data_IF_877779226373
#
_entry.id   IF_877779226373
#
_cell.length_a   1.000
_cell.length_b   1.000
_cell.length_c   1.000
_cell.angle_alpha   90.00
_cell.angle_beta   90.00
_cell.angle_gamma   90.00
#
_symmetry.space_group_name_H-M   'P 1'
#
loop_
_entity.id
_entity.type
_entity.pdbx_description
1 polymer ?
2 polymer ?
3 polymer ?
4 non-polymer ?
5 water ?
#
# COMPACT_ATOMS: atom_id res chain seq x y z
N UNK A 1 -4.90 -32.32 -15.73
CA UNK A 1 -3.51 -31.80 -15.64
C UNK A 1 -3.31 -31.07 -14.32
N UNK A 2 -2.05 -30.76 -14.02
CA UNK A 2 -1.69 -30.05 -12.80
C UNK A 2 -2.54 -28.79 -12.68
N UNK A 3 -2.81 -28.18 -13.82
CA UNK A 3 -3.61 -26.96 -13.88
C UNK A 3 -5.05 -27.21 -13.46
N UNK A 4 -5.62 -28.29 -13.98
CA UNK A 4 -7.00 -28.64 -13.65
C UNK A 4 -7.15 -28.84 -12.14
N UNK A 5 -6.05 -29.22 -11.50
CA UNK A 5 -6.07 -29.44 -10.06
C UNK A 5 -6.08 -28.10 -9.32
N UNK A 6 -5.25 -27.18 -9.80
CA UNK A 6 -5.17 -25.86 -9.19
C UNK A 6 -6.53 -25.19 -9.36
N UNK A 7 -7.14 -25.42 -10.51
CA UNK A 7 -8.46 -24.87 -10.79
C UNK A 7 -9.41 -25.41 -9.73
N UNK A 8 -9.25 -26.69 -9.42
CA UNK A 8 -10.07 -27.36 -8.41
C UNK A 8 -9.79 -26.75 -7.04
N UNK A 9 -8.52 -26.49 -6.77
CA UNK A 9 -8.09 -25.90 -5.51
C UNK A 9 -8.55 -24.45 -5.40
N UNK A 10 -8.41 -23.70 -6.49
CA UNK A 10 -8.83 -22.32 -6.50
C UNK A 10 -10.30 -22.22 -6.10
N UNK A 11 -11.09 -23.17 -6.58
CA UNK A 11 -12.52 -23.23 -6.29
C UNK A 11 -12.78 -23.31 -4.79
N UNK A 12 -11.90 -24.01 -4.06
CA UNK A 12 -12.06 -24.13 -2.62
C UNK A 12 -11.69 -22.80 -1.97
N UNK A 13 -10.70 -22.12 -2.55
CA UNK A 13 -10.24 -20.85 -2.01
C UNK A 13 -11.16 -19.70 -2.39
N UNK A 14 -11.72 -19.75 -3.59
CA UNK A 14 -12.60 -18.70 -4.08
C UNK A 14 -13.93 -18.61 -3.34
N UNK A 15 -14.52 -19.75 -3.01
CA UNK A 15 -15.80 -19.74 -2.34
C UNK A 15 -16.89 -19.59 -3.38
N UNK A 16 -18.08 -19.18 -2.94
CA UNK A 16 -19.22 -19.04 -3.83
C UNK A 16 -19.04 -18.16 -5.07
N UNK A 17 -18.60 -16.92 -4.88
CA UNK A 17 -18.42 -15.98 -6.00
C UNK A 17 -17.31 -16.33 -6.99
N UNK A 18 -16.55 -17.38 -6.71
CA UNK A 18 -15.47 -17.81 -7.59
C UNK A 18 -14.34 -16.79 -7.78
N UNK A 19 -14.13 -15.95 -6.78
CA UNK A 19 -13.04 -14.98 -6.82
C UNK A 19 -12.49 -14.84 -5.41
N UNK A 20 -11.21 -14.54 -5.31
CA UNK A 20 -10.58 -14.40 -4.01
C UNK A 20 -10.51 -12.94 -3.64
N UNK A 21 -11.18 -12.59 -2.55
CA UNK A 21 -11.21 -11.21 -2.06
C UNK A 21 -9.95 -10.93 -1.28
N UNK A 22 -9.78 -9.66 -0.88
CA UNK A 22 -8.62 -9.26 -0.12
C UNK A 22 -8.60 -9.99 1.21
N UNK A 23 -9.76 -10.12 1.82
CA UNK A 23 -9.89 -10.79 3.11
C UNK A 23 -9.55 -12.27 2.99
N UNK A 24 -10.07 -12.92 1.95
CA UNK A 24 -9.76 -14.32 1.75
C UNK A 24 -8.26 -14.48 1.51
N UNK A 25 -7.71 -13.61 0.66
CA UNK A 25 -6.29 -13.67 0.35
C UNK A 25 -5.45 -13.56 1.61
N UNK A 26 -5.86 -12.67 2.51
CA UNK A 26 -5.14 -12.46 3.76
C UNK A 26 -5.13 -13.73 4.62
N UNK A 27 -6.30 -14.32 4.82
CA UNK A 27 -6.40 -15.52 5.62
C UNK A 27 -5.67 -16.68 4.96
N UNK A 28 -5.80 -16.78 3.64
CA UNK A 28 -5.12 -17.84 2.91
C UNK A 28 -3.60 -17.71 3.06
N UNK A 29 -3.08 -16.51 2.78
CA UNK A 29 -1.65 -16.26 2.87
C UNK A 29 -1.14 -16.42 4.30
N UNK A 30 -1.95 -16.01 5.27
CA UNK A 30 -1.51 -16.16 6.65
C UNK A 30 -1.60 -17.60 7.11
N UNK A 31 -2.53 -18.37 6.57
CA UNK A 31 -2.62 -19.77 6.96
C UNK A 31 -1.43 -20.54 6.37
N UNK A 32 -0.96 -20.09 5.22
CA UNK A 32 0.19 -20.73 4.57
C UNK A 32 1.50 -20.37 5.27
N UNK A 33 1.75 -19.07 5.44
CA UNK A 33 3.00 -18.63 6.07
C UNK A 33 3.17 -19.07 7.53
N UNK A 34 2.07 -19.25 8.25
CA UNK A 34 2.17 -19.67 9.65
C UNK A 34 2.73 -21.08 9.70
N UNK A 35 2.49 -21.85 8.64
CA UNK A 35 2.96 -23.24 8.54
C UNK A 35 4.41 -23.31 8.08
N UNK A 36 5.05 -22.15 8.02
CA UNK A 36 6.45 -22.05 7.63
C UNK A 36 7.03 -20.96 8.51
N UNK A 37 7.10 -21.23 9.83
CA UNK A 37 7.65 -20.27 10.78
C UNK A 37 9.06 -19.81 10.46
N UNK A 38 9.71 -20.52 9.53
CA UNK A 38 11.07 -20.14 9.14
C UNK A 38 10.98 -18.85 8.33
N UNK A 39 9.77 -18.48 7.93
CA UNK A 39 9.57 -17.24 7.19
C UNK A 39 9.14 -16.21 8.23
N UNK A 40 10.06 -15.35 8.63
CA UNK A 40 9.71 -14.36 9.64
C UNK A 40 8.73 -13.33 9.06
N UNK A 41 7.61 -13.15 9.75
CA UNK A 41 6.59 -12.21 9.29
C UNK A 41 5.63 -11.86 10.41
N UNK A 42 5.09 -10.66 10.37
CA UNK A 42 4.12 -10.23 11.37
C UNK A 42 2.76 -10.57 10.79
N UNK A 43 2.80 -11.22 9.63
CA UNK A 43 1.59 -11.62 8.93
C UNK A 43 1.26 -10.61 7.85
N UNK A 44 0.42 -11.01 6.90
CA UNK A 44 0.00 -10.12 5.83
C UNK A 44 -1.18 -9.30 6.33
N UNK A 45 -1.00 -7.98 6.41
CA UNK A 45 -2.07 -7.13 6.87
C UNK A 45 -3.19 -6.99 5.86
N UNK A 46 -4.38 -6.66 6.32
CA UNK A 46 -5.51 -6.50 5.44
C UNK A 46 -5.20 -5.43 4.40
N UNK A 47 -4.52 -4.38 4.82
CA UNK A 47 -4.18 -3.28 3.93
C UNK A 47 -3.26 -3.74 2.80
N UNK A 48 -2.23 -4.50 3.14
CA UNK A 48 -1.31 -5.02 2.15
C UNK A 48 -2.05 -5.92 1.17
N UNK A 49 -3.01 -6.69 1.69
CA UNK A 49 -3.76 -7.58 0.81
C UNK A 49 -4.71 -6.86 -0.13
N UNK A 50 -5.32 -5.76 0.31
CA UNK A 50 -6.20 -5.04 -0.60
C UNK A 50 -5.33 -4.49 -1.73
N UNK A 51 -4.15 -4.01 -1.39
CA UNK A 51 -3.20 -3.47 -2.34
C UNK A 51 -2.72 -4.53 -3.33
N UNK A 52 -2.43 -5.73 -2.84
CA UNK A 52 -1.97 -6.81 -3.71
C UNK A 52 -3.08 -7.21 -4.67
N UNK A 53 -4.30 -7.31 -4.15
CA UNK A 53 -5.46 -7.68 -4.94
C UNK A 53 -5.72 -6.64 -6.01
N UNK A 54 -5.77 -5.37 -5.60
CA UNK A 54 -6.03 -4.28 -6.52
C UNK A 54 -4.99 -4.24 -7.65
N UNK A 55 -3.72 -4.43 -7.29
CA UNK A 55 -2.67 -4.38 -8.30
C UNK A 55 -2.72 -5.58 -9.25
N UNK A 56 -3.35 -6.65 -8.82
CA UNK A 56 -3.50 -7.86 -9.63
C UNK A 56 -4.86 -7.90 -10.34
N UNK A 57 -5.77 -7.05 -9.89
CA UNK A 57 -7.13 -6.99 -10.40
C UNK A 57 -7.25 -6.27 -11.76
N UNK A 58 -6.62 -6.84 -12.77
CA UNK A 58 -6.62 -6.28 -14.11
C UNK A 58 -8.02 -6.01 -14.67
N UNK A 59 -8.99 -6.85 -14.32
CA UNK A 59 -10.35 -6.68 -14.82
C UNK A 59 -11.26 -5.94 -13.85
N UNK A 60 -10.63 -5.22 -12.93
CA UNK A 60 -11.31 -4.42 -11.91
C UNK A 60 -12.65 -4.97 -11.37
N UNK A 61 -12.61 -6.16 -10.79
CA UNK A 61 -13.81 -6.76 -10.20
C UNK A 61 -13.72 -6.63 -8.68
N UNK A 62 -12.60 -6.10 -8.20
CA UNK A 62 -12.41 -5.92 -6.77
C UNK A 62 -11.83 -7.14 -6.08
N UNK A 63 -11.89 -8.29 -6.75
CA UNK A 63 -11.37 -9.53 -6.20
C UNK A 63 -10.52 -10.20 -7.27
N UNK A 64 -9.93 -11.35 -6.96
CA UNK A 64 -9.10 -12.03 -7.93
C UNK A 64 -9.74 -13.26 -8.52
N UNK A 65 -9.92 -13.25 -9.84
CA UNK A 65 -10.50 -14.40 -10.50
C UNK A 65 -9.42 -15.46 -10.60
N UNK A 66 -9.77 -16.62 -11.15
CA UNK A 66 -8.81 -17.72 -11.29
C UNK A 66 -7.44 -17.33 -11.84
N UNK A 67 -7.39 -16.85 -13.08
CA UNK A 67 -6.13 -16.47 -13.73
C UNK A 67 -5.27 -15.50 -12.94
N UNK A 68 -5.89 -14.52 -12.30
CA UNK A 68 -5.12 -13.56 -11.53
C UNK A 68 -4.49 -14.23 -10.32
N UNK A 69 -5.29 -15.02 -9.62
CA UNK A 69 -4.82 -15.72 -8.44
C UNK A 69 -3.68 -16.67 -8.82
N UNK A 70 -3.87 -17.40 -9.92
CA UNK A 70 -2.85 -18.33 -10.37
C UNK A 70 -1.56 -17.58 -10.67
N UNK A 71 -1.67 -16.45 -11.35
CA UNK A 71 -0.49 -15.66 -11.67
C UNK A 71 0.16 -15.25 -10.35
N UNK A 72 -0.64 -14.71 -9.44
CA UNK A 72 -0.14 -14.29 -8.14
C UNK A 72 0.52 -15.43 -7.38
N UNK A 73 -0.18 -16.56 -7.27
CA UNK A 73 0.38 -17.67 -6.53
C UNK A 73 1.64 -18.25 -7.17
N UNK A 74 1.69 -18.26 -8.50
CA UNK A 74 2.89 -18.80 -9.15
C UNK A 74 4.05 -17.91 -8.82
N UNK A 75 3.81 -16.60 -8.75
CA UNK A 75 4.85 -15.65 -8.42
C UNK A 75 5.29 -15.83 -6.96
N UNK A 76 4.32 -15.90 -6.05
CA UNK A 76 4.64 -16.08 -4.65
C UNK A 76 5.44 -17.36 -4.48
N UNK A 77 4.98 -18.42 -5.13
CA UNK A 77 5.64 -19.72 -5.08
C UNK A 77 7.12 -19.54 -5.40
N UNK A 78 7.39 -18.99 -6.57
CA UNK A 78 8.75 -18.75 -7.06
C UNK A 78 9.55 -17.81 -6.17
N UNK A 79 8.95 -16.70 -5.76
CA UNK A 79 9.65 -15.74 -4.91
C UNK A 79 9.92 -16.31 -3.53
N UNK A 80 9.05 -17.19 -3.07
CA UNK A 80 9.19 -17.80 -1.75
C UNK A 80 10.45 -18.67 -1.76
N UNK A 81 10.69 -19.37 -2.86
CA UNK A 81 11.87 -20.21 -2.99
C UNK A 81 13.12 -19.32 -3.01
N UNK A 82 13.03 -18.18 -3.70
CA UNK A 82 14.15 -17.26 -3.76
C UNK A 82 14.43 -16.66 -2.37
N UNK A 83 13.36 -16.40 -1.62
CA UNK A 83 13.48 -15.86 -0.28
C UNK A 83 14.34 -16.78 0.58
N UNK A 84 14.07 -18.08 0.51
CA UNK A 84 14.83 -19.07 1.26
C UNK A 84 16.26 -19.12 0.76
N UNK A 85 16.41 -19.02 -0.56
CA UNK A 85 17.73 -19.06 -1.18
C UNK A 85 18.61 -17.94 -0.64
N UNK A 86 18.04 -16.76 -0.48
CA UNK A 86 18.83 -15.64 -0.01
C UNK A 86 18.84 -15.33 1.47
N UNK A 87 18.10 -16.11 2.26
CA UNK A 87 18.15 -15.91 3.70
C UNK A 87 19.28 -16.84 4.12
N UNK A 88 20.49 -16.47 3.70
CA UNK A 88 21.68 -17.25 3.94
C UNK A 88 22.10 -17.48 5.39
N UNK A 89 21.81 -16.53 6.26
CA UNK A 89 22.16 -16.70 7.67
C UNK A 89 21.00 -17.33 8.43
N UNK A 90 19.95 -17.72 7.70
CA UNK A 90 18.76 -18.35 8.28
C UNK A 90 18.15 -17.52 9.40
N UNK A 91 18.04 -16.22 9.17
CA UNK A 91 17.47 -15.32 10.17
C UNK A 91 15.96 -15.18 9.96
N UNK A 92 15.45 -15.77 8.88
CA UNK A 92 14.03 -15.68 8.61
C UNK A 92 13.69 -14.44 7.79
N UNK A 93 14.70 -13.62 7.54
CA UNK A 93 14.54 -12.38 6.77
C UNK A 93 15.62 -12.19 5.72
N UNK A 94 15.37 -11.30 4.77
CA UNK A 94 16.35 -11.03 3.72
C UNK A 94 17.19 -9.82 4.12
N UNK A 95 18.45 -10.07 4.45
CA UNK A 95 19.32 -8.96 4.81
C UNK A 95 19.46 -7.98 3.66
N UNK A 96 19.78 -6.75 4.00
CA UNK A 96 19.94 -5.68 3.02
C UNK A 96 21.01 -5.95 1.96
N UNK A 97 22.08 -6.62 2.34
CA UNK A 97 23.16 -6.91 1.40
C UNK A 97 22.84 -8.10 0.50
N UNK A 98 21.85 -8.89 0.90
CA UNK A 98 21.44 -10.07 0.14
C UNK A 98 20.27 -9.71 -0.78
N UNK A 99 19.60 -8.60 -0.47
CA UNK A 99 18.44 -8.16 -1.24
C UNK A 99 18.65 -7.92 -2.74
N UNK A 100 19.71 -7.22 -3.12
CA UNK A 100 19.88 -7.01 -4.57
C UNK A 100 19.92 -8.35 -5.30
N UNK A 101 20.66 -9.30 -4.72
CA UNK A 101 20.75 -10.62 -5.32
C UNK A 101 19.41 -11.30 -5.44
N UNK A 102 18.59 -11.24 -4.39
CA UNK A 102 17.27 -11.87 -4.41
C UNK A 102 16.40 -11.25 -5.49
N UNK A 103 16.39 -9.92 -5.56
CA UNK A 103 15.60 -9.27 -6.57
C UNK A 103 16.11 -9.75 -7.93
N UNK A 104 17.42 -9.74 -8.12
CA UNK A 104 17.96 -10.17 -9.39
C UNK A 104 17.49 -11.59 -9.68
N UNK A 105 17.52 -12.44 -8.66
CA UNK A 105 17.09 -13.83 -8.81
C UNK A 105 15.63 -13.93 -9.27
N UNK A 106 14.84 -12.90 -8.96
CA UNK A 106 13.45 -12.86 -9.35
C UNK A 106 13.35 -12.24 -10.75
N UNK A 107 14.49 -11.97 -11.35
CA UNK A 107 14.50 -11.39 -12.68
C UNK A 107 14.47 -9.88 -12.66
N UNK A 108 14.58 -9.29 -11.47
CA UNK A 108 14.56 -7.83 -11.36
C UNK A 108 15.95 -7.23 -11.32
N UNK A 109 16.16 -6.23 -12.17
CA UNK A 109 17.45 -5.57 -12.22
C UNK A 109 17.18 -4.09 -12.11
N UNK A 110 17.50 -3.54 -10.95
CA UNK A 110 17.29 -2.13 -10.66
C UNK A 110 18.63 -1.41 -10.54
N UNK A 111 18.81 -0.69 -9.45
CA UNK A 111 20.05 0.04 -9.21
C UNK A 111 20.10 0.51 -7.76
N UNK A 112 21.27 0.98 -7.34
CA UNK A 112 21.45 1.44 -5.98
C UNK A 112 20.31 2.36 -5.53
N UNK A 113 19.93 3.29 -6.40
CA UNK A 113 18.86 4.23 -6.05
C UNK A 113 17.50 3.57 -5.80
N UNK A 114 17.13 2.60 -6.64
CA UNK A 114 15.85 1.93 -6.42
C UNK A 114 15.93 1.09 -5.16
N UNK A 115 16.95 0.23 -5.07
CA UNK A 115 17.08 -0.61 -3.89
C UNK A 115 17.03 0.21 -2.61
N UNK A 116 17.65 1.39 -2.60
CA UNK A 116 17.64 2.24 -1.41
C UNK A 116 16.21 2.60 -1.00
N UNK A 117 15.41 3.01 -1.98
CA UNK A 117 14.03 3.37 -1.70
C UNK A 117 13.24 2.13 -1.33
N UNK A 118 13.54 1.01 -1.99
CA UNK A 118 12.87 -0.25 -1.72
C UNK A 118 13.08 -0.63 -0.28
N UNK A 119 14.33 -0.53 0.15
CA UNK A 119 14.72 -0.83 1.51
C UNK A 119 13.96 0.10 2.43
N UNK A 120 14.05 1.38 2.11
CA UNK A 120 13.39 2.42 2.88
C UNK A 120 11.91 2.15 3.07
N UNK A 121 11.26 1.72 2.00
CA UNK A 121 9.84 1.44 2.04
C UNK A 121 9.48 0.04 2.55
N UNK A 122 10.39 -0.91 2.41
CA UNK A 122 10.07 -2.27 2.80
C UNK A 122 10.89 -2.98 3.86
N UNK A 123 12.00 -2.41 4.28
CA UNK A 123 12.83 -3.07 5.29
C UNK A 123 12.66 -2.48 6.68
N UNK A 124 13.15 -3.20 7.68
CA UNK A 124 13.07 -2.73 9.07
C UNK A 124 14.26 -1.82 9.36
N UNK A 125 14.38 -1.40 10.62
CA UNK A 125 15.46 -0.52 11.03
C UNK A 125 16.83 -1.06 10.61
N UNK A 126 16.99 -2.37 10.66
CA UNK A 126 18.26 -2.99 10.30
C UNK A 126 18.49 -3.29 8.83
N UNK A 127 17.59 -2.81 7.97
CA UNK A 127 17.75 -3.07 6.55
C UNK A 127 17.26 -4.45 6.17
N UNK A 128 16.55 -5.10 7.09
CA UNK A 128 16.04 -6.44 6.83
C UNK A 128 14.60 -6.41 6.36
N UNK A 129 14.26 -7.34 5.47
CA UNK A 129 12.91 -7.43 4.94
C UNK A 129 12.33 -8.80 5.28
N UNK A 130 11.17 -8.81 5.94
CA UNK A 130 10.56 -10.07 6.31
C UNK A 130 9.73 -10.59 5.14
N UNK A 131 9.14 -11.76 5.30
CA UNK A 131 8.39 -12.36 4.22
C UNK A 131 7.22 -11.62 3.59
N UNK A 132 6.32 -11.06 4.38
CA UNK A 132 5.18 -10.37 3.76
C UNK A 132 5.61 -9.12 3.01
N UNK A 133 6.58 -8.38 3.55
CA UNK A 133 7.06 -7.19 2.87
C UNK A 133 7.77 -7.61 1.58
N UNK A 134 8.53 -8.69 1.66
CA UNK A 134 9.27 -9.17 0.50
C UNK A 134 8.28 -9.56 -0.60
N UNK A 135 7.28 -10.34 -0.25
CA UNK A 135 6.30 -10.76 -1.23
C UNK A 135 5.47 -9.59 -1.76
N UNK A 136 4.95 -8.77 -0.86
CA UNK A 136 4.12 -7.63 -1.29
C UNK A 136 4.91 -6.68 -2.18
N UNK A 137 6.19 -6.48 -1.86
CA UNK A 137 7.04 -5.60 -2.65
C UNK A 137 7.17 -6.13 -4.08
N UNK A 138 7.53 -7.41 -4.20
CA UNK A 138 7.70 -8.00 -5.51
C UNK A 138 6.39 -8.09 -6.29
N UNK A 139 5.28 -8.37 -5.62
CA UNK A 139 4.01 -8.40 -6.33
C UNK A 139 3.85 -7.02 -6.96
N UNK A 140 4.09 -5.98 -6.17
CA UNK A 140 3.96 -4.61 -6.66
C UNK A 140 4.97 -4.27 -7.74
N UNK A 141 6.22 -4.64 -7.53
CA UNK A 141 7.28 -4.36 -8.49
C UNK A 141 7.00 -5.03 -9.83
N UNK A 142 6.53 -6.27 -9.78
CA UNK A 142 6.18 -7.03 -10.98
C UNK A 142 5.01 -6.34 -11.68
N UNK A 143 3.97 -6.02 -10.91
CA UNK A 143 2.80 -5.35 -11.47
C UNK A 143 3.17 -4.00 -12.10
N UNK A 144 4.06 -3.24 -11.47
CA UNK A 144 4.45 -1.94 -12.01
C UNK A 144 5.26 -2.06 -13.29
N UNK A 145 6.09 -3.09 -13.40
CA UNK A 145 6.87 -3.32 -14.61
C UNK A 145 5.91 -3.66 -15.76
N UNK A 146 4.96 -4.55 -15.48
CA UNK A 146 3.97 -4.95 -16.48
C UNK A 146 3.13 -3.76 -16.88
N UNK A 147 2.81 -2.90 -15.92
CA UNK A 147 2.00 -1.73 -16.21
C UNK A 147 2.76 -0.87 -17.22
N UNK A 148 4.03 -0.61 -16.95
CA UNK A 148 4.83 0.21 -17.85
C UNK A 148 4.89 -0.43 -19.24
N UNK A 149 5.44 -1.64 -19.31
CA UNK A 149 5.56 -2.37 -20.56
C UNK A 149 4.26 -2.33 -21.37
N UNK A 150 3.14 -2.63 -20.74
CA UNK A 150 1.85 -2.65 -21.42
C UNK A 150 1.45 -1.27 -21.95
N UNK A 151 1.80 -0.23 -21.20
CA UNK A 151 1.47 1.13 -21.60
C UNK A 151 2.42 1.63 -22.68
N UNK A 152 3.57 0.99 -22.79
CA UNK A 152 4.55 1.36 -23.79
C UNK A 152 4.12 0.72 -25.10
N UNK A 153 4.88 -0.27 -25.54
CA UNK A 153 4.63 -1.02 -26.77
C UNK A 153 5.84 -1.87 -27.11
N UNK A 154 6.78 -1.30 -27.88
CA UNK A 154 7.97 -2.04 -28.27
C UNK A 154 9.23 -1.19 -28.27
N UNK A 155 9.15 0.08 -27.88
CA UNK A 155 10.35 0.90 -27.89
C UNK A 155 10.50 1.97 -26.83
N UNK A 156 10.19 3.20 -27.22
CA UNK A 156 10.28 4.37 -26.36
C UNK A 156 10.92 4.11 -25.00
N UNK A 157 10.16 3.51 -24.09
CA UNK A 157 10.67 3.25 -22.77
C UNK A 157 10.50 4.50 -21.95
N UNK A 158 9.39 5.19 -22.21
CA UNK A 158 9.05 6.43 -21.53
C UNK A 158 7.60 6.75 -21.86
N UNK A 159 6.68 6.25 -21.05
CA UNK A 159 5.25 6.43 -21.26
C UNK A 159 4.69 7.78 -20.82
N UNK A 160 3.53 8.12 -21.38
CA UNK A 160 2.84 9.35 -21.06
C UNK A 160 1.48 8.95 -20.52
N UNK A 161 0.98 9.68 -19.55
CA UNK A 161 -0.31 9.36 -18.94
C UNK A 161 -0.97 10.64 -18.44
N UNK A 162 -2.29 10.71 -18.56
CA UNK A 162 -3.01 11.89 -18.10
C UNK A 162 -3.38 11.71 -16.63
N UNK A 163 -4.21 12.60 -16.10
CA UNK A 163 -4.60 12.53 -14.70
C UNK A 163 -5.58 11.38 -14.39
N UNK A 164 -6.47 11.10 -15.33
CA UNK A 164 -7.45 10.03 -15.17
C UNK A 164 -6.73 8.70 -14.98
N UNK A 165 -5.81 8.43 -15.89
CA UNK A 165 -5.04 7.20 -15.89
C UNK A 165 -4.05 7.10 -14.74
N UNK A 166 -3.41 8.23 -14.42
CA UNK A 166 -2.44 8.27 -13.34
C UNK A 166 -3.08 7.90 -12.01
N UNK A 167 -4.27 8.45 -11.76
CA UNK A 167 -4.98 8.17 -10.52
C UNK A 167 -5.46 6.73 -10.52
N UNK A 168 -5.80 6.24 -11.70
CA UNK A 168 -6.26 4.87 -11.84
C UNK A 168 -5.12 3.96 -11.38
N UNK A 169 -3.99 4.07 -12.09
CA UNK A 169 -2.82 3.27 -11.82
C UNK A 169 -2.26 3.41 -10.40
N UNK A 170 -2.37 4.60 -9.81
CA UNK A 170 -1.84 4.79 -8.45
C UNK A 170 -2.83 4.58 -7.32
N UNK A 171 -4.05 5.07 -7.46
CA UNK A 171 -5.04 4.90 -6.41
C UNK A 171 -5.51 3.46 -6.29
N UNK A 172 -5.66 2.78 -7.43
CA UNK A 172 -6.10 1.39 -7.41
C UNK A 172 -4.88 0.50 -7.46
N UNK A 173 -4.16 0.46 -6.34
CA UNK A 173 -2.94 -0.35 -6.23
C UNK A 173 -2.61 -0.60 -4.77
N UNK B 1 2.06 32.00 18.21
CA UNK B 1 2.19 31.36 16.87
C UNK B 1 1.95 29.86 17.01
N UNK B 2 1.03 29.33 16.21
CA UNK B 2 0.71 27.91 16.27
C UNK B 2 1.85 27.02 15.80
N UNK B 3 2.56 27.46 14.76
CA UNK B 3 3.66 26.67 14.23
C UNK B 3 4.72 26.44 15.32
N UNK B 4 5.01 27.48 16.10
CA UNK B 4 5.99 27.36 17.18
C UNK B 4 5.46 26.36 18.20
N UNK B 5 4.17 26.44 18.49
CA UNK B 5 3.55 25.55 19.44
C UNK B 5 3.54 24.12 18.88
N UNK B 6 3.16 23.99 17.61
CA UNK B 6 3.12 22.69 16.98
C UNK B 6 4.53 22.11 16.90
N UNK B 7 5.50 22.99 16.70
CA UNK B 7 6.91 22.61 16.61
C UNK B 7 7.34 21.98 17.93
N UNK B 8 6.92 22.56 19.03
CA UNK B 8 7.28 22.06 20.35
C UNK B 8 6.56 20.74 20.62
N UNK B 9 5.40 20.57 19.99
CA UNK B 9 4.62 19.35 20.14
C UNK B 9 5.26 18.27 19.29
N UNK B 10 5.61 18.64 18.06
CA UNK B 10 6.24 17.72 17.12
C UNK B 10 7.49 17.08 17.73
N UNK B 11 8.34 17.91 18.33
CA UNK B 11 9.57 17.44 18.97
C UNK B 11 9.32 16.27 19.90
N UNK B 12 8.19 16.30 20.59
CA UNK B 12 7.84 15.24 21.52
C UNK B 12 7.36 13.99 20.79
N UNK B 13 7.03 14.16 19.51
CA UNK B 13 6.54 13.05 18.69
C UNK B 13 7.62 12.41 17.82
N UNK B 14 8.61 13.18 17.40
CA UNK B 14 9.68 12.67 16.55
C UNK B 14 10.75 11.90 17.30
N UNK B 15 11.49 12.60 18.16
CA UNK B 15 12.54 11.94 18.92
C UNK B 15 13.91 11.99 18.27
N UNK B 16 14.87 11.32 18.89
CA UNK B 16 16.26 11.25 18.42
C UNK B 16 16.56 11.79 17.03
N UNK B 17 15.86 11.27 16.02
CA UNK B 17 16.08 11.70 14.63
C UNK B 17 15.30 12.93 14.17
N UNK B 18 14.45 13.47 15.04
CA UNK B 18 13.65 14.65 14.73
C UNK B 18 12.64 14.47 13.59
N UNK B 19 12.27 13.23 13.30
CA UNK B 19 11.29 12.93 12.27
C UNK B 19 10.38 11.82 12.77
N UNK B 20 9.19 11.70 12.17
CA UNK B 20 8.25 10.67 12.58
C UNK B 20 8.28 9.48 11.61
N UNK B 21 8.68 8.32 12.13
CA UNK B 21 8.75 7.12 11.31
C UNK B 21 7.35 6.54 11.12
N UNK B 22 7.24 5.52 10.27
CA UNK B 22 5.96 4.88 10.02
C UNK B 22 5.43 4.28 11.31
N UNK B 23 6.31 3.61 12.06
CA UNK B 23 5.92 2.98 13.33
C UNK B 23 5.46 4.03 14.34
N UNK B 24 6.16 5.15 14.39
CA UNK B 24 5.82 6.23 15.30
C UNK B 24 4.51 6.88 14.89
N UNK B 25 4.30 7.01 13.59
CA UNK B 25 3.08 7.62 13.07
C UNK B 25 1.91 6.73 13.42
N UNK B 26 2.08 5.44 13.17
CA UNK B 26 1.05 4.45 13.44
C UNK B 26 0.59 4.55 14.89
N UNK B 27 1.55 4.54 15.82
CA UNK B 27 1.24 4.60 17.23
C UNK B 27 0.55 5.89 17.62
N UNK B 28 1.10 7.03 17.17
CA UNK B 28 0.48 8.32 17.48
C UNK B 28 -0.97 8.26 17.01
N UNK B 29 -1.16 7.85 15.76
CA UNK B 29 -2.48 7.75 15.15
C UNK B 29 -3.44 6.83 15.90
N UNK B 30 -3.03 5.60 16.15
CA UNK B 30 -3.89 4.66 16.84
C UNK B 30 -4.20 5.10 18.27
N UNK B 31 -3.27 5.76 18.92
CA UNK B 31 -3.52 6.23 20.28
C UNK B 31 -4.58 7.32 20.22
N UNK B 32 -4.64 8.02 19.09
CA UNK B 32 -5.58 9.10 18.89
C UNK B 32 -6.97 8.60 18.53
N UNK B 33 -7.06 7.66 17.60
CA UNK B 33 -8.36 7.14 17.21
C UNK B 33 -8.99 6.41 18.39
N UNK B 34 -8.15 5.80 19.21
CA UNK B 34 -8.62 5.10 20.39
C UNK B 34 -9.42 6.08 21.24
N UNK B 35 -8.89 7.28 21.41
CA UNK B 35 -9.55 8.32 22.20
C UNK B 35 -10.79 8.85 21.49
N UNK B 36 -11.21 8.16 20.42
CA UNK B 36 -12.38 8.57 19.67
C UNK B 36 -13.16 7.38 19.12
N UNK B 37 -13.94 6.72 19.99
CA UNK B 37 -14.76 5.55 19.65
C UNK B 37 -15.73 5.80 18.50
N UNK B 38 -16.26 7.02 18.44
CA UNK B 38 -17.19 7.38 17.39
C UNK B 38 -16.55 7.21 16.00
N UNK B 39 -15.24 7.02 15.97
CA UNK B 39 -14.55 6.82 14.70
C UNK B 39 -14.25 5.34 14.52
N UNK B 40 -15.15 4.63 13.85
CA UNK B 40 -14.97 3.21 13.62
C UNK B 40 -13.67 2.92 12.89
N UNK B 41 -12.92 1.95 13.39
CA UNK B 41 -11.64 1.59 12.78
C UNK B 41 -10.96 0.47 13.54
N UNK B 42 -10.15 -0.30 12.85
CA UNK B 42 -9.42 -1.39 13.49
C UNK B 42 -7.96 -0.96 13.55
N UNK B 43 -7.76 0.36 13.61
CA UNK B 43 -6.43 0.94 13.69
C UNK B 43 -5.72 1.08 12.36
N UNK B 44 -4.71 1.92 12.34
CA UNK B 44 -3.90 2.11 11.15
C UNK B 44 -2.84 1.02 11.11
N UNK B 45 -2.85 0.20 10.07
CA UNK B 45 -1.87 -0.87 9.97
C UNK B 45 -0.49 -0.31 9.70
N UNK B 46 0.54 -1.10 10.03
CA UNK B 46 1.92 -0.65 9.80
C UNK B 46 2.16 -0.41 8.31
N UNK B 47 1.61 -1.25 7.45
CA UNK B 47 1.82 -1.07 6.01
C UNK B 47 1.15 0.18 5.51
N UNK B 48 -0.03 0.47 6.04
CA UNK B 48 -0.74 1.67 5.65
C UNK B 48 0.10 2.87 6.06
N UNK B 49 0.65 2.83 7.26
CA UNK B 49 1.47 3.92 7.74
C UNK B 49 2.74 4.06 6.92
N UNK B 50 3.35 2.94 6.53
CA UNK B 50 4.56 3.01 5.71
C UNK B 50 4.21 3.70 4.39
N UNK B 51 3.04 3.36 3.85
CA UNK B 51 2.58 3.93 2.60
C UNK B 51 2.33 5.44 2.71
N UNK B 52 1.70 5.87 3.80
CA UNK B 52 1.42 7.29 4.01
C UNK B 52 2.72 8.05 4.14
N UNK B 53 3.66 7.50 4.91
CA UNK B 53 4.95 8.12 5.10
C UNK B 53 5.68 8.31 3.77
N UNK B 54 5.84 7.22 3.03
CA UNK B 54 6.54 7.26 1.75
C UNK B 54 5.95 8.34 0.87
N UNK B 55 4.64 8.30 0.73
CA UNK B 55 3.90 9.24 -0.08
C UNK B 55 4.09 10.68 0.39
N UNK B 56 4.27 10.87 1.68
CA UNK B 56 4.45 12.19 2.26
C UNK B 56 5.93 12.60 2.29
N UNK B 57 6.80 11.61 2.23
CA UNK B 57 8.25 11.79 2.30
C UNK B 57 8.87 12.41 1.04
N UNK B 58 8.43 13.61 0.69
CA UNK B 58 8.90 14.31 -0.51
C UNK B 58 10.42 14.39 -0.64
N UNK B 59 11.12 14.62 0.47
CA UNK B 59 12.58 14.71 0.44
C UNK B 59 13.25 13.36 0.63
N UNK B 60 12.45 12.30 0.55
CA UNK B 60 12.95 10.94 0.68
C UNK B 60 13.95 10.67 1.82
N UNK B 61 13.60 11.03 3.04
CA UNK B 61 14.48 10.74 4.17
C UNK B 61 14.02 9.45 4.83
N UNK B 62 12.87 8.96 4.40
CA UNK B 62 12.34 7.73 4.98
C UNK B 62 11.34 7.99 6.09
N UNK B 63 11.46 9.14 6.74
CA UNK B 63 10.56 9.50 7.81
C UNK B 63 9.94 10.87 7.55
N UNK B 64 9.01 11.27 8.41
CA UNK B 64 8.36 12.56 8.21
C UNK B 64 9.01 13.66 9.04
N UNK B 65 9.51 14.68 8.35
CA UNK B 65 10.12 15.80 9.04
C UNK B 65 8.97 16.67 9.50
N UNK B 66 9.27 17.73 10.24
CA UNK B 66 8.23 18.61 10.75
C UNK B 66 7.23 19.07 9.70
N UNK B 67 7.73 19.73 8.67
CA UNK B 67 6.88 20.25 7.62
C UNK B 67 5.97 19.16 7.02
N UNK B 68 6.54 17.99 6.74
CA UNK B 68 5.76 16.89 6.18
C UNK B 68 4.73 16.41 7.18
N UNK B 69 5.12 16.34 8.44
CA UNK B 69 4.19 15.90 9.46
C UNK B 69 3.10 16.94 9.65
N UNK B 70 3.50 18.22 9.71
CA UNK B 70 2.53 19.29 9.90
C UNK B 70 1.51 19.27 8.76
N UNK B 71 2.00 19.07 7.53
CA UNK B 71 1.13 19.02 6.38
C UNK B 71 0.16 17.87 6.50
N UNK B 72 0.72 16.70 6.79
CA UNK B 72 -0.09 15.50 6.95
C UNK B 72 -1.11 15.68 8.05
N UNK B 73 -0.67 16.12 9.22
CA UNK B 73 -1.60 16.31 10.33
C UNK B 73 -2.68 17.35 10.06
N UNK B 74 -2.33 18.45 9.42
CA UNK B 74 -3.33 19.46 9.11
C UNK B 74 -4.41 18.86 8.20
N UNK B 75 -4.00 17.93 7.34
CA UNK B 75 -4.94 17.29 6.44
C UNK B 75 -5.81 16.27 7.16
N UNK B 76 -5.21 15.52 8.07
CA UNK B 76 -5.93 14.51 8.81
C UNK B 76 -7.00 15.13 9.71
N UNK B 77 -6.61 16.12 10.50
CA UNK B 77 -7.59 16.75 11.38
C UNK B 77 -8.75 17.34 10.56
N UNK B 78 -8.44 17.98 9.44
CA UNK B 78 -9.49 18.57 8.61
C UNK B 78 -10.33 17.51 7.92
N UNK B 79 -9.68 16.46 7.42
CA UNK B 79 -10.41 15.38 6.77
C UNK B 79 -11.21 14.62 7.81
N UNK B 80 -10.71 14.62 9.04
CA UNK B 80 -11.37 13.97 10.16
C UNK B 80 -12.64 14.74 10.49
N UNK B 81 -12.56 16.06 10.34
CA UNK B 81 -13.73 16.90 10.60
C UNK B 81 -14.79 16.56 9.56
N UNK B 82 -14.36 16.44 8.31
CA UNK B 82 -15.27 16.08 7.23
C UNK B 82 -15.87 14.70 7.46
N UNK B 83 -15.06 13.80 7.98
CA UNK B 83 -15.50 12.44 8.25
C UNK B 83 -16.72 12.42 9.14
N UNK B 84 -16.64 13.14 10.26
CA UNK B 84 -17.75 13.18 11.19
C UNK B 84 -18.97 13.85 10.57
N UNK B 85 -18.74 14.83 9.70
CA UNK B 85 -19.85 15.51 9.05
C UNK B 85 -20.67 14.55 8.21
N UNK B 86 -20.00 13.67 7.48
CA UNK B 86 -20.70 12.75 6.61
C UNK B 86 -21.15 11.41 7.20
N UNK B 87 -20.86 11.20 8.48
CA UNK B 87 -21.31 9.97 9.13
C UNK B 87 -22.68 10.30 9.70
N UNK B 88 -23.60 10.59 8.79
CA UNK B 88 -24.97 10.97 9.13
C UNK B 88 -25.64 10.14 10.22
N UNK B 89 -25.76 8.83 10.00
CA UNK B 89 -26.42 7.96 10.97
C UNK B 89 -25.57 7.59 12.18
N UNK B 90 -24.50 8.35 12.41
CA UNK B 90 -23.64 8.08 13.56
C UNK B 90 -23.29 6.61 13.65
N UNK B 91 -22.91 6.03 12.51
CA UNK B 91 -22.54 4.62 12.46
C UNK B 91 -21.06 4.46 12.79
N UNK B 92 -20.35 5.58 12.83
CA UNK B 92 -18.93 5.55 13.12
C UNK B 92 -18.15 5.38 11.83
N UNK B 93 -18.87 5.19 10.74
CA UNK B 93 -18.27 5.00 9.43
C UNK B 93 -19.01 5.88 8.41
N UNK B 94 -18.46 5.99 7.20
CA UNK B 94 -19.10 6.80 6.17
C UNK B 94 -19.83 5.93 5.17
N UNK B 95 -21.10 6.23 4.94
CA UNK B 95 -21.90 5.46 4.00
C UNK B 95 -21.40 5.61 2.57
N UNK B 96 -21.66 4.62 1.73
CA UNK B 96 -21.22 4.67 0.34
C UNK B 96 -21.96 5.78 -0.40
N UNK B 97 -23.20 6.01 -0.01
CA UNK B 97 -24.03 7.05 -0.62
C UNK B 97 -23.52 8.41 -0.17
N UNK B 98 -22.92 8.44 1.02
CA UNK B 98 -22.39 9.67 1.60
C UNK B 98 -20.94 9.91 1.21
N UNK B 99 -20.25 8.87 0.78
CA UNK B 99 -18.85 8.97 0.40
C UNK B 99 -18.53 9.98 -0.70
N UNK B 100 -19.33 10.01 -1.77
CA UNK B 100 -19.03 10.98 -2.83
C UNK B 100 -19.09 12.42 -2.32
N UNK B 101 -19.99 12.66 -1.37
CA UNK B 101 -20.13 13.98 -0.81
C UNK B 101 -18.95 14.30 0.09
N UNK B 102 -18.53 13.32 0.88
CA UNK B 102 -17.40 13.51 1.78
C UNK B 102 -16.15 13.87 0.97
N UNK B 103 -15.96 13.20 -0.15
CA UNK B 103 -14.81 13.45 -1.00
C UNK B 103 -14.86 14.84 -1.61
N UNK B 104 -16.00 15.17 -2.23
CA UNK B 104 -16.17 16.47 -2.83
C UNK B 104 -15.82 17.53 -1.81
N UNK B 105 -16.27 17.32 -0.59
CA UNK B 105 -16.01 18.23 0.51
C UNK B 105 -14.50 18.40 0.68
N UNK B 106 -13.78 17.28 0.67
CA UNK B 106 -12.33 17.33 0.82
C UNK B 106 -11.73 18.12 -0.33
N UNK B 107 -12.55 18.41 -1.35
CA UNK B 107 -12.09 19.16 -2.51
C UNK B 107 -11.70 18.31 -3.70
N UNK B 108 -12.06 17.02 -3.67
CA UNK B 108 -11.70 16.13 -4.76
C UNK B 108 -12.83 15.90 -5.77
N UNK B 109 -12.55 16.22 -7.04
CA UNK B 109 -13.53 16.04 -8.10
C UNK B 109 -13.12 14.95 -9.08
N UNK B 110 -13.40 13.71 -8.71
CA UNK B 110 -13.11 12.54 -9.52
C UNK B 110 -14.47 11.87 -9.58
N UNK B 111 -14.71 11.00 -10.54
CA UNK B 111 -16.02 10.37 -10.61
C UNK B 111 -16.11 9.29 -11.67
N UNK B 112 -17.27 8.62 -11.68
CA UNK B 112 -17.56 7.57 -12.64
C UNK B 112 -16.61 6.38 -12.46
N UNK B 113 -15.66 6.23 -13.38
CA UNK B 113 -14.72 5.13 -13.29
C UNK B 113 -13.88 5.30 -12.02
N UNK B 114 -13.13 6.39 -11.95
CA UNK B 114 -12.27 6.70 -10.81
C UNK B 114 -12.84 6.34 -9.45
N UNK B 115 -13.92 7.03 -9.08
CA UNK B 115 -14.57 6.82 -7.79
C UNK B 115 -14.83 5.34 -7.48
N UNK B 116 -15.46 4.64 -8.43
CA UNK B 116 -15.77 3.23 -8.23
C UNK B 116 -14.55 2.44 -7.80
N UNK B 117 -13.40 2.74 -8.41
CA UNK B 117 -12.16 2.06 -8.06
C UNK B 117 -11.80 2.38 -6.61
N UNK B 118 -11.94 3.64 -6.23
CA UNK B 118 -11.63 4.07 -4.86
C UNK B 118 -12.44 3.25 -3.87
N UNK B 119 -13.76 3.29 -4.03
CA UNK B 119 -14.66 2.55 -3.15
C UNK B 119 -14.17 1.12 -3.05
N UNK B 120 -13.99 0.52 -4.23
CA UNK B 120 -13.53 -0.84 -4.38
C UNK B 120 -12.26 -1.12 -3.58
N UNK B 121 -11.32 -0.16 -3.58
CA UNK B 121 -10.05 -0.31 -2.87
C UNK B 121 -10.07 0.03 -1.38
N UNK B 122 -10.98 0.92 -0.96
CA UNK B 122 -11.01 1.32 0.42
C UNK B 122 -12.30 1.10 1.21
N UNK B 123 -13.39 0.79 0.51
CA UNK B 123 -14.68 0.57 1.19
C UNK B 123 -14.78 -0.82 1.79
N UNK B 124 -15.78 -1.00 2.65
CA UNK B 124 -16.00 -2.30 3.28
C UNK B 124 -16.90 -3.15 2.39
N UNK B 125 -17.28 -4.33 2.86
CA UNK B 125 -18.13 -5.23 2.08
C UNK B 125 -19.45 -4.61 1.65
N UNK B 126 -19.89 -3.58 2.36
CA UNK B 126 -21.15 -2.94 2.00
C UNK B 126 -21.03 -1.59 1.33
N UNK B 127 -19.79 -1.14 1.10
CA UNK B 127 -19.58 0.15 0.47
C UNK B 127 -19.25 1.24 1.47
N UNK B 128 -19.32 0.90 2.75
CA UNK B 128 -19.04 1.85 3.82
C UNK B 128 -17.52 1.97 4.00
N UNK B 129 -17.04 3.17 4.28
CA UNK B 129 -15.61 3.36 4.47
C UNK B 129 -15.32 3.84 5.88
N UNK B 130 -14.41 3.14 6.56
CA UNK B 130 -14.07 3.50 7.93
C UNK B 130 -12.98 4.55 7.99
N UNK B 131 -12.62 4.95 9.20
CA UNK B 131 -11.64 6.02 9.39
C UNK B 131 -10.24 5.83 8.82
N UNK B 132 -9.54 4.78 9.21
CA UNK B 132 -8.20 4.60 8.69
C UNK B 132 -8.19 4.48 7.16
N UNK B 133 -9.17 3.80 6.60
CA UNK B 133 -9.25 3.65 5.15
C UNK B 133 -9.58 5.00 4.52
N UNK B 134 -10.50 5.73 5.15
CA UNK B 134 -10.88 7.04 4.65
C UNK B 134 -9.67 7.97 4.65
N UNK B 135 -9.01 8.09 5.81
CA UNK B 135 -7.85 8.95 5.93
C UNK B 135 -6.73 8.54 4.97
N UNK B 136 -6.32 7.28 5.03
CA UNK B 136 -5.26 6.78 4.18
C UNK B 136 -5.58 7.05 2.71
N UNK B 137 -6.82 6.77 2.31
CA UNK B 137 -7.22 6.99 0.94
C UNK B 137 -7.01 8.45 0.53
N UNK B 138 -7.47 9.39 1.35
CA UNK B 138 -7.31 10.80 0.99
C UNK B 138 -5.86 11.25 1.01
N UNK B 139 -5.09 10.76 1.98
CA UNK B 139 -3.68 11.09 2.05
C UNK B 139 -3.03 10.71 0.72
N UNK B 140 -3.39 9.53 0.21
CA UNK B 140 -2.82 9.07 -1.04
C UNK B 140 -3.35 9.86 -2.22
N UNK B 141 -4.65 10.08 -2.25
CA UNK B 141 -5.27 10.84 -3.34
C UNK B 141 -4.64 12.22 -3.41
N UNK B 142 -4.51 12.86 -2.26
CA UNK B 142 -3.89 14.18 -2.19
C UNK B 142 -2.47 14.09 -2.75
N UNK B 143 -1.73 13.09 -2.27
CA UNK B 143 -0.36 12.88 -2.70
C UNK B 143 -0.24 12.66 -4.21
N UNK B 144 -1.16 11.89 -4.76
CA UNK B 144 -1.12 11.59 -6.19
C UNK B 144 -1.48 12.76 -7.09
N UNK B 145 -2.55 13.47 -6.74
CA UNK B 145 -2.95 14.64 -7.52
C UNK B 145 -1.77 15.60 -7.54
N UNK B 146 -1.21 15.83 -6.36
CA UNK B 146 -0.07 16.73 -6.19
C UNK B 146 1.17 16.22 -6.92
N UNK B 147 1.39 14.91 -6.88
CA UNK B 147 2.54 14.32 -7.55
C UNK B 147 2.41 14.52 -9.06
N UNK B 148 1.18 14.50 -9.56
CA UNK B 148 0.93 14.68 -10.98
C UNK B 148 1.28 16.11 -11.41
N UNK B 149 0.71 17.08 -10.70
CA UNK B 149 0.93 18.50 -10.98
C UNK B 149 2.42 18.82 -11.04
N UNK B 150 3.15 18.42 -10.00
CA UNK B 150 4.59 18.68 -9.91
C UNK B 150 5.40 18.09 -11.06
N UNK B 151 4.74 17.37 -11.96
CA UNK B 151 5.43 16.77 -13.10
C UNK B 151 4.91 17.36 -14.41
N UNK B 152 4.21 18.48 -14.32
CA UNK B 152 3.63 19.13 -15.50
C UNK B 152 4.18 20.54 -15.77
N UNK B 153 4.60 20.78 -17.00
CA UNK B 153 5.11 22.09 -17.40
C UNK B 153 4.01 23.09 -17.10
N UNK B 154 3.01 23.13 -17.98
CA UNK B 154 1.86 24.01 -17.83
C UNK B 154 0.59 23.16 -17.89
N UNK B 155 0.67 22.00 -17.26
CA UNK B 155 -0.48 21.11 -17.24
C UNK B 155 -0.97 20.77 -18.63
N UNK B 156 -0.08 20.27 -19.48
CA UNK B 156 -0.47 19.89 -20.83
C UNK B 156 -1.51 18.79 -20.67
N UNK B 157 -1.72 18.37 -19.42
CA UNK B 157 -2.68 17.33 -19.11
C UNK B 157 -2.02 15.97 -19.07
N UNK B 158 -0.76 15.93 -19.50
CA UNK B 158 -0.02 14.67 -19.53
C UNK B 158 1.43 14.79 -19.05
N UNK B 159 1.92 13.70 -18.45
CA UNK B 159 3.29 13.64 -17.97
C UNK B 159 3.97 12.45 -18.64
N UNK B 160 5.25 12.62 -18.98
CA UNK B 160 6.00 11.55 -19.62
C UNK B 160 6.97 11.03 -18.57
N UNK B 161 6.96 9.72 -18.37
CA UNK B 161 7.81 9.11 -17.37
C UNK B 161 8.58 7.92 -17.92
N UNK B 162 9.82 7.74 -17.47
CA UNK B 162 10.61 6.62 -17.92
C UNK B 162 10.45 5.51 -16.88
N UNK B 163 11.20 4.43 -17.02
CA UNK B 163 11.07 3.32 -16.10
C UNK B 163 11.53 3.64 -14.67
N UNK B 164 12.69 4.29 -14.53
CA UNK B 164 13.18 4.61 -13.21
C UNK B 164 12.21 5.51 -12.46
N UNK B 165 11.70 6.53 -13.15
CA UNK B 165 10.75 7.47 -12.54
C UNK B 165 9.46 6.77 -12.14
N UNK B 166 8.96 5.92 -13.02
CA UNK B 166 7.73 5.18 -12.75
C UNK B 166 7.88 4.33 -11.48
N UNK B 167 8.96 3.54 -11.40
CA UNK B 167 9.20 2.69 -10.25
C UNK B 167 9.38 3.51 -8.97
N UNK B 168 10.01 4.66 -9.12
CA UNK B 168 10.24 5.55 -8.00
C UNK B 168 8.88 6.04 -7.50
N UNK B 169 8.08 6.53 -8.43
CA UNK B 169 6.76 7.04 -8.11
C UNK B 169 5.82 6.00 -7.54
N UNK B 170 5.81 4.80 -8.12
CA UNK B 170 4.90 3.76 -7.65
C UNK B 170 5.37 2.82 -6.55
N UNK B 171 6.67 2.58 -6.48
CA UNK B 171 7.18 1.69 -5.46
C UNK B 171 7.38 2.45 -4.16
N UNK B 172 7.75 3.72 -4.25
CA UNK B 172 7.91 4.49 -3.03
C UNK B 172 6.59 5.23 -2.84
N UNK B 173 5.58 4.49 -2.41
CA UNK B 173 4.26 5.04 -2.15
C UNK B 173 3.51 4.11 -1.21
N UNK C 1 -6.63 -28.64 3.90
CA UNK C 1 -6.63 -29.39 2.61
C UNK C 1 -6.26 -28.42 1.47
N UNK C 2 -7.02 -27.34 1.36
CA UNK C 2 -6.75 -26.34 0.33
C UNK C 2 -5.44 -25.67 0.75
N UNK C 3 -5.31 -25.43 2.05
CA UNK C 3 -4.11 -24.81 2.60
C UNK C 3 -2.93 -25.79 2.53
N UNK C 4 -3.21 -27.07 2.75
CA UNK C 4 -2.17 -28.08 2.68
C UNK C 4 -1.55 -28.00 1.30
N UNK C 5 -2.41 -28.01 0.29
CA UNK C 5 -1.96 -27.96 -1.09
C UNK C 5 -1.05 -26.77 -1.34
N UNK C 6 -1.49 -25.58 -0.93
CA UNK C 6 -0.71 -24.36 -1.13
C UNK C 6 0.61 -24.40 -0.37
N UNK C 7 0.54 -24.80 0.89
CA UNK C 7 1.72 -24.86 1.73
C UNK C 7 2.79 -25.75 1.11
N UNK C 8 2.39 -26.88 0.57
CA UNK C 8 3.37 -27.78 -0.03
C UNK C 8 4.07 -27.15 -1.24
N UNK C 9 3.52 -26.04 -1.75
CA UNK C 9 4.14 -25.36 -2.88
C UNK C 9 5.35 -24.57 -2.38
N UNK C 10 5.39 -24.34 -1.07
CA UNK C 10 6.48 -23.60 -0.46
C UNK C 10 7.68 -24.52 -0.25
N UNK C 11 8.85 -24.07 -0.69
CA UNK C 11 10.06 -24.87 -0.55
C UNK C 11 10.47 -24.97 0.91
N UNK C 12 11.03 -26.14 1.26
CA UNK C 12 11.46 -26.44 2.62
C UNK C 12 10.25 -26.73 3.50
N UNK D 1 1.66 12.77 26.43
CA UNK D 1 0.61 13.83 26.56
C UNK D 1 0.59 14.69 25.31
N UNK D 2 1.47 14.37 24.37
CA UNK D 2 1.55 15.10 23.10
C UNK D 2 0.38 14.59 22.26
N UNK D 3 -0.14 13.43 22.67
CA UNK D 3 -1.26 12.79 22.00
C UNK D 3 -2.55 13.57 22.23
N UNK D 4 -2.80 13.92 23.49
CA UNK D 4 -4.00 14.66 23.84
C UNK D 4 -4.04 15.96 23.08
N UNK D 5 -2.88 16.60 22.91
CA UNK D 5 -2.82 17.84 22.16
C UNK D 5 -3.39 17.53 20.79
N UNK D 6 -2.80 16.54 20.12
CA UNK D 6 -3.25 16.12 18.80
C UNK D 6 -4.69 15.61 18.86
N UNK D 7 -5.04 14.91 19.93
CA UNK D 7 -6.38 14.36 20.08
C UNK D 7 -7.43 15.46 20.14
N UNK D 8 -7.05 16.61 20.66
CA UNK D 8 -7.98 17.74 20.78
C UNK D 8 -8.11 18.55 19.49
N UNK D 9 -7.04 18.62 18.71
CA UNK D 9 -7.06 19.40 17.47
C UNK D 9 -8.09 18.95 16.44
N UNK D 10 -8.51 17.69 16.48
CA UNK D 10 -9.54 17.30 15.52
C UNK D 10 -10.81 16.83 16.23
N UNK D 11 -11.94 17.39 15.79
CA UNK D 11 -13.25 17.09 16.35
C UNK D 11 -13.52 15.60 16.52
N UNK E 1 8.19 -7.69 -14.56
CA UNK E 1 9.13 -8.22 -13.55
C UNK E 1 10.53 -8.37 -14.15
N UNK E 2 11.08 -7.30 -14.75
CA UNK E 2 12.39 -7.43 -15.36
C UNK E 2 13.07 -6.23 -16.02
N UNK E 3 14.34 -6.00 -15.69
CA UNK E 3 15.18 -4.97 -16.31
C UNK E 3 15.09 -3.47 -16.05
N UNK E 4 16.28 -2.88 -16.03
CA UNK E 4 16.53 -1.44 -15.84
C UNK E 4 17.99 -1.29 -16.31
N UNK E 5 18.27 -0.22 -17.06
CA UNK E 5 19.62 0.01 -17.56
C UNK E 5 19.71 1.31 -18.37
#
# INVERSE_FOLDING_TARGET
EEVRQFRRLFAQLAGDDMEVSATELMNILNKVVTRHPDLKTDGFGIDTCRSMVAVMDSDTTGKLGFEEFKYLWNNIKKWQAIYKQFDVDRSGTIGSSELPGAFEAAGFHLNEHLYSMIIRRYSDEGGNMDFDNFISCLVRLDAMFRAFKSLDKDGTGQIQVNIQEWLQLTMYS
EEVRQFRRLFAQLAGDDMEVSATELMNILNKVVTRHPDLKTDGFGIDTCRSMVAVMDSDTTGKLGFEEFKYLWNNIKKWQAIYKQFDVDRSGTIGSSELPGAFEAAGFHLNEHLYSMIIRRYSDEGGNMDFDNFISCLVRLDAMFRAFKSLDKDGTGQIQVNIQEWLQLTMYS
DAIDALSSDFTS
DAIDALSSDFTS
AKAIA
#
